data_IF_624101012953
#
_entry.id   IF_624101012953
#
_cell.length_a   1.000
_cell.length_b   1.000
_cell.length_c   1.000
_cell.angle_alpha   90.00
_cell.angle_beta   90.00
_cell.angle_gamma   90.00
#
_symmetry.space_group_name_H-M   'P 1'
#
loop_
_entity.id
_entity.type
_entity.pdbx_description
1 polymer ?
#
# COMPACT_ATOMS: atom_id res chain seq x y z
N UNK A 1 -23.95 -13.74 19.74
CA UNK A 1 -23.77 -12.89 17.89
C UNK A 1 -22.58 -13.09 18.17
N UNK A 2 -21.55 -13.40 16.70
CA UNK A 2 -20.53 -13.27 16.84
C UNK A 2 -19.50 -12.19 16.70
N UNK A 3 -18.43 -11.71 16.77
CA UNK A 3 -17.99 -10.35 16.60
C UNK A 3 -17.47 -10.41 15.31
N UNK A 4 -17.84 -9.54 14.46
CA UNK A 4 -17.02 -8.97 13.34
C UNK A 4 -15.65 -9.40 13.37
N UNK A 5 -14.98 -9.58 12.11
CA UNK A 5 -13.65 -9.91 12.24
C UNK A 5 -13.20 -8.10 11.85
N UNK A 6 -11.89 -7.89 12.40
CA UNK A 6 -11.24 -6.21 12.73
C UNK A 6 -10.86 -6.60 10.87
N UNK A 7 -11.25 -5.03 10.63
CA UNK A 7 -11.15 -4.44 9.00
C UNK A 7 -10.42 -5.03 8.83
N UNK A 8 -9.05 -5.00 9.35
CA UNK A 8 -7.63 -5.20 8.76
C UNK A 8 -7.62 -6.54 8.02
N UNK A 9 -8.60 -7.71 8.77
CA UNK A 9 -8.04 -9.39 8.52
C UNK A 9 -9.03 -9.45 7.08
N UNK A 10 -8.97 -10.96 6.37
CA UNK A 10 -9.72 -11.68 6.19
C UNK A 10 -10.56 -10.86 4.60
N UNK A 11 -9.27 -9.66 4.22
CA UNK A 11 -9.63 -8.63 3.07
C UNK A 11 -8.46 -8.20 2.19
N UNK A 12 -8.33 -8.10 0.93
CA UNK A 12 -7.59 -8.07 0.19
C UNK A 12 -7.48 -6.69 -0.63
N UNK A 13 -6.39 -6.22 0.00
CA UNK A 13 -5.84 -4.58 -0.03
C UNK A 13 -5.13 -4.37 -1.45
N UNK A 14 -5.60 -3.35 -2.61
CA UNK A 14 -4.51 -2.59 -2.65
C UNK A 14 -3.94 -1.54 -2.25
N UNK A 15 -2.29 -1.51 -1.72
CA UNK A 15 -1.90 -0.27 -1.39
C UNK A 15 -1.29 0.76 -2.01
N UNK A 16 -1.62 2.08 -1.19
CA UNK A 16 -1.20 3.37 -1.54
C UNK A 16 -0.65 4.53 -0.19
N UNK A 17 0.29 5.03 -1.08
CA UNK A 17 1.02 5.97 0.13
C UNK A 17 0.04 7.56 0.07
N UNK A 18 -0.01 7.99 1.28
CA UNK A 18 -0.68 9.42 1.40
C UNK A 18 0.38 10.05 2.06
N UNK A 19 0.26 11.64 1.34
CA UNK A 19 0.96 12.94 1.90
C UNK A 19 0.35 13.05 3.14
N UNK A 20 0.40 13.79 4.44
CA UNK A 20 -0.02 14.04 5.12
C UNK A 20 -1.66 14.88 4.87
N UNK A 21 -2.45 14.35 5.42
CA UNK A 21 -3.57 15.26 5.10
C UNK A 21 -4.03 16.59 5.47
N UNK A 22 -4.34 17.70 5.20
CA UNK A 22 -4.36 18.86 5.60
C UNK A 22 -5.66 19.42 5.52
N UNK A 23 -6.19 19.56 6.82
CA UNK A 23 -7.74 19.73 7.44
C UNK A 23 -7.56 21.43 7.94
N UNK A 24 -6.64 22.29 7.76
CA UNK A 24 -6.75 23.62 8.68
C UNK A 24 -7.18 23.38 9.95
N UNK A 25 -7.59 24.75 10.24
CA UNK A 25 -8.06 24.46 12.10
C UNK A 25 -8.57 23.26 12.34
N UNK A 26 -9.44 22.75 11.64
CA UNK A 26 -10.68 21.97 12.21
C UNK A 26 -9.77 20.34 12.03
N UNK A 27 -9.89 19.85 13.18
CA UNK A 27 -9.03 18.32 13.18
C UNK A 27 -9.61 17.26 12.51
N UNK A 28 -8.97 16.42 11.23
CA UNK A 28 -9.79 15.63 11.20
C UNK A 28 -9.66 14.05 11.79
N UNK A 29 -9.49 13.93 12.66
CA UNK A 29 -10.34 12.93 13.26
C UNK A 29 -11.11 13.56 14.49
N UNK A 30 -11.86 14.20 14.02
CA UNK A 30 -13.12 14.63 15.13
C UNK A 30 -14.27 14.16 14.33
N UNK A 31 -15.19 13.72 15.30
CA UNK A 31 -16.16 13.11 15.06
C UNK A 31 -17.05 13.75 13.82
N UNK A 32 -17.06 15.22 14.30
CA UNK A 32 -17.99 16.12 13.37
C UNK A 32 -16.99 16.12 12.04
N UNK A 33 -16.08 16.80 11.92
CA UNK A 33 -15.12 16.48 10.77
C UNK A 33 -15.16 14.85 9.54
N UNK A 34 -15.56 13.73 10.22
CA UNK A 34 -15.38 12.47 9.56
C UNK A 34 -17.00 12.53 9.36
N UNK A 35 -18.01 13.21 10.03
CA UNK A 35 -19.36 12.49 9.29
C UNK A 35 -19.54 14.17 8.23
N UNK A 36 -18.49 15.19 8.35
CA UNK A 36 -19.00 16.07 6.86
C UNK A 36 -18.37 14.95 5.46
N UNK A 37 -17.28 14.96 5.41
CA UNK A 37 -16.26 14.28 5.17
C UNK A 37 -17.15 12.73 4.15
N UNK A 38 -17.40 12.23 5.11
CA UNK A 38 -18.60 11.17 4.56
C UNK A 38 -19.54 11.68 3.91
N UNK A 39 -20.64 12.38 4.17
CA UNK A 39 -21.67 13.51 3.54
C UNK A 39 -21.28 13.43 1.92
N UNK A 40 -19.82 14.26 2.10
CA UNK A 40 -19.15 14.93 0.85
C UNK A 40 -18.80 13.74 -0.26
N UNK A 41 -18.27 12.65 0.49
CA UNK A 41 -18.00 11.86 -0.25
C UNK A 41 -19.34 10.53 -0.87
N UNK A 42 -20.48 10.52 -0.40
CA UNK A 42 -21.68 10.29 -0.63
C UNK A 42 -21.76 10.76 -1.67
N UNK A 43 -22.07 12.48 -1.58
CA UNK A 43 -22.85 13.00 -2.29
C UNK A 43 -21.70 12.95 -3.49
N UNK A 44 -20.41 12.99 -4.06
CA UNK A 44 -20.00 12.82 -5.11
C UNK A 44 -20.05 11.56 -5.99
N UNK A 45 -19.76 10.29 -4.80
CA UNK A 45 -20.36 9.13 -5.39
C UNK A 45 -21.94 8.74 -5.73
N UNK A 46 -23.02 9.55 -6.02
CA UNK A 46 -24.00 9.75 -6.24
C UNK A 46 -24.28 10.65 -7.00
N UNK A 47 -23.68 11.59 -7.45
CA UNK A 47 -23.25 12.80 -8.85
C UNK A 47 -22.57 12.13 -9.53
N UNK A 48 -21.21 11.58 -9.59
CA UNK A 48 -20.72 10.87 -10.72
C UNK A 48 -21.19 9.64 -10.94
N UNK A 49 -22.29 8.84 -10.43
CA UNK A 49 -23.15 8.00 -11.22
C UNK A 49 -24.16 8.50 -11.95
N UNK A 50 -24.54 9.91 -11.82
CA UNK A 50 -25.71 10.49 -12.67
C UNK A 50 -25.15 11.07 -13.98
N UNK A 51 -23.73 11.58 -14.12
CA UNK A 51 -23.26 12.12 -14.78
C UNK A 51 -22.28 11.63 -15.67
N UNK A 52 -22.53 10.72 -16.15
CA UNK A 52 -21.79 9.68 -17.47
C UNK A 52 -20.72 10.17 -17.56
N UNK A 53 -19.49 10.57 -16.62
CA UNK A 53 -18.24 10.63 -16.97
C UNK A 53 -17.57 9.50 -16.99
N UNK A 54 -17.89 8.13 -17.83
CA UNK A 54 -17.33 6.83 -18.05
C UNK A 54 -15.98 6.95 -19.52
N UNK A 55 -14.96 7.77 -19.40
CA UNK A 55 -14.30 7.45 -20.11
C UNK A 55 -13.34 5.87 -20.22
N UNK A 56 -13.70 4.65 -19.85
CA UNK A 56 -13.70 3.16 -19.65
C UNK A 56 -14.88 2.47 -19.78
N UNK A 57 -15.93 1.90 -21.12
CA UNK A 57 -16.93 1.13 -20.82
C UNK A 57 -16.81 0.52 -20.22
N UNK A 58 -15.31 -0.77 -20.17
CA UNK A 58 -15.73 -2.21 -19.37
C UNK A 58 -15.89 -1.95 -18.09
N UNK A 59 -15.31 -0.32 -17.52
CA UNK A 59 -15.97 0.04 -15.75
C UNK A 59 -16.98 0.19 -15.69
N UNK A 60 -17.80 0.68 -16.26
CA UNK A 60 -18.94 0.92 -16.49
C UNK A 60 -20.36 -0.39 -16.06
N UNK A 61 -20.14 -0.99 -16.74
CA UNK A 61 -20.93 -2.59 -16.26
C UNK A 61 -20.67 -3.33 -14.70
N UNK A 62 -19.80 -2.84 -14.33
CA UNK A 62 -19.29 -3.40 -12.58
C UNK A 62 -19.92 -2.09 -12.09
N UNK A 63 -19.99 -0.82 -12.10
CA UNK A 63 -20.80 -0.48 -11.10
C UNK A 63 -22.31 0.03 -11.07
N UNK A 64 -22.83 -0.35 -12.60
CA UNK A 64 -23.82 -0.36 -13.20
C UNK A 64 -24.90 -1.62 -11.86
N UNK A 65 -24.13 -2.69 -11.52
CA UNK A 65 -24.61 -4.15 -11.35
C UNK A 65 -24.57 -3.67 -9.32
N UNK A 66 -24.38 -2.53 -8.71
CA UNK A 66 -23.94 -1.79 -7.63
C UNK A 66 -25.22 -1.77 -6.72
N UNK A 67 -26.35 -1.87 -7.70
CA UNK A 67 -27.52 -0.76 -7.19
C UNK A 67 -27.02 0.62 -6.70
N UNK A 68 -27.94 1.46 -5.54
CA UNK A 68 -27.63 2.60 -5.17
C UNK A 68 -26.63 2.58 -3.96
N UNK A 69 -25.71 3.75 -3.54
CA UNK A 69 -25.44 3.78 -2.46
C UNK A 69 -26.43 4.10 -1.25
N UNK A 70 -26.29 3.30 -0.08
CA UNK A 70 -27.44 3.17 1.04
C UNK A 70 -26.02 4.11 2.06
N UNK A 71 -25.20 3.71 2.22
CA UNK A 71 -24.32 4.49 3.11
C UNK A 71 -22.89 4.87 2.84
N UNK A 72 -22.35 5.49 3.32
CA UNK A 72 -20.92 5.93 3.50
C UNK A 72 -20.32 6.57 4.83
N UNK A 73 -19.57 5.74 5.70
CA UNK A 73 -19.15 6.22 6.74
C UNK A 73 -17.51 6.27 6.83
N UNK A 74 -17.37 7.11 8.10
CA UNK A 74 -16.07 7.43 8.21
C UNK A 74 -15.98 7.14 9.82
N UNK A 75 -14.87 6.56 10.00
CA UNK A 75 -15.06 5.97 11.43
C UNK A 75 -13.52 6.15 11.80
N UNK A 76 -13.19 6.08 13.31
CA UNK A 76 -12.21 5.87 13.94
C UNK A 76 -11.70 4.58 13.93
N UNK A 77 -10.66 4.12 13.91
CA UNK A 77 -10.08 2.82 13.78
C UNK A 77 -9.17 2.80 15.10
N UNK A 78 -9.54 2.04 15.81
CA UNK A 78 -8.55 1.67 17.16
C UNK A 78 -7.44 0.30 16.74
N UNK A 79 -6.94 -0.09 17.74
CA UNK A 79 -6.32 -1.64 17.34
C UNK A 79 -8.33 -2.52 17.83
N UNK A 80 -7.46 -3.92 18.30
CA UNK A 80 -7.98 -5.45 17.93
C UNK A 80 -8.64 -5.28 19.04
N UNK A 81 -8.59 -5.14 20.34
CA UNK A 81 -8.60 -4.92 21.73
C UNK A 81 -9.88 -3.81 21.52
N UNK A 82 -9.92 -2.56 21.09
CA UNK A 82 -10.76 -1.74 21.01
C UNK A 82 -12.27 -2.17 20.39
N UNK A 83 -11.27 -2.85 18.52
CA UNK A 83 -12.48 -3.09 17.84
C UNK A 83 -13.37 -3.87 18.67
N UNK A 84 -12.68 -5.24 19.56
CA UNK A 84 -14.12 -6.17 19.97
C UNK A 84 -14.76 -5.71 21.39
N UNK A 85 -14.31 -4.80 21.85
CA UNK A 85 -14.76 -3.73 22.97
C UNK A 85 -16.04 -2.54 22.78
N UNK A 86 -15.77 -2.23 21.55
CA UNK A 86 -17.20 -1.49 20.25
C UNK A 86 -18.41 -2.58 20.35
N UNK A 87 -17.82 -3.53 19.64
CA UNK A 87 -18.59 -4.60 19.00
C UNK A 87 -19.68 -4.95 20.57
N UNK A 88 -18.88 -5.12 21.60
CA UNK A 88 -19.45 -5.80 22.85
C UNK A 88 -20.50 -5.17 23.46
N UNK A 89 -20.27 -3.62 23.52
CA UNK A 89 -20.96 -2.42 24.30
C UNK A 89 -22.33 -2.21 23.08
N UNK A 90 -21.93 -2.51 21.58
CA UNK A 90 -22.78 -2.56 20.68
C UNK A 90 -24.34 -3.10 21.15
N UNK A 91 -23.77 -4.63 21.74
CA UNK A 91 -24.43 -5.18 22.06
C UNK A 91 -25.10 -5.46 23.09
N UNK A 92 -24.58 -5.59 24.47
CA UNK A 92 -24.92 -5.33 25.24
C UNK A 92 -24.44 -3.71 26.29
N UNK A 93 -24.75 -3.07 26.57
CA UNK A 93 -24.85 -1.53 27.03
C UNK A 93 -23.93 -1.52 28.21
N UNK A 94 -24.73 -2.50 28.97
CA UNK A 94 -24.20 -2.47 30.69
C UNK A 94 -22.88 -3.70 30.86
N UNK A 95 -22.28 -4.37 29.70
CA UNK A 95 -21.08 -4.71 29.71
C UNK A 95 -19.56 -4.09 29.68
N UNK A 96 -19.41 -4.12 31.45
CA UNK A 96 -18.23 -4.20 31.14
C UNK A 96 -17.44 -2.36 30.63
N UNK A 97 -17.75 -0.87 31.10
CA UNK A 97 -17.40 0.75 31.04
C UNK A 97 -15.92 0.62 31.12
N UNK A 98 -15.02 -0.32 30.77
CA UNK A 98 -13.34 -0.55 31.16
C UNK A 98 -12.84 0.40 29.85
N UNK A 99 -13.24 -0.56 28.52
CA UNK A 99 -12.76 0.70 27.60
C UNK A 99 -12.86 2.45 27.53
N UNK A 100 -11.92 3.05 27.58
CA UNK A 100 -11.73 4.35 27.64
C UNK A 100 -12.37 4.33 25.81
N UNK A 101 -13.04 5.53 25.75
CA UNK A 101 -13.75 6.42 24.83
C UNK A 101 -12.19 6.22 23.58
N UNK A 102 -12.48 5.76 22.60
CA UNK A 102 -11.27 5.60 21.37
C UNK A 102 -10.83 7.08 21.19
N UNK A 103 -9.94 7.98 21.44
CA UNK A 103 -9.42 8.71 21.64
C UNK A 103 -8.60 8.90 20.31
N UNK A 104 -8.79 10.47 19.92
CA UNK A 104 -8.21 10.29 18.52
C UNK A 104 -6.37 10.52 18.39
N UNK A 105 -5.77 10.83 19.78
CA UNK A 105 -4.40 10.02 20.02
C UNK A 105 -4.33 8.81 19.86
N UNK A 106 -5.10 7.89 20.48
CA UNK A 106 -4.78 6.28 20.31
C UNK A 106 -5.35 5.43 18.78
N UNK A 107 -5.73 6.35 18.12
CA UNK A 107 -6.29 5.85 16.77
C UNK A 107 -5.30 5.23 15.72
N UNK A 108 -5.25 4.20 16.04
CA UNK A 108 -4.53 3.35 14.55
C UNK A 108 -4.87 4.29 13.41
N UNK A 109 -6.00 4.83 13.31
CA UNK A 109 -6.60 5.21 11.79
C UNK A 109 -7.96 5.62 11.26
N UNK A 110 -8.16 5.27 10.25
CA UNK A 110 -9.58 6.13 9.81
C UNK A 110 -9.96 4.63 9.17
N UNK A 111 -11.28 4.15 8.99
CA UNK A 111 -11.92 3.43 8.12
C UNK A 111 -13.06 4.13 7.29
N UNK A 112 -12.87 4.23 6.07
CA UNK A 112 -13.87 4.43 5.11
C UNK A 112 -14.65 3.40 4.52
N UNK A 113 -16.09 3.45 4.98
CA UNK A 113 -16.86 1.98 4.65
C UNK A 113 -17.52 2.83 4.13
N UNK A 114 -18.27 1.91 2.28
CA UNK A 114 -19.14 2.23 1.77
C UNK A 114 -20.20 0.95 0.82
N UNK A 115 -21.64 1.12 1.47
CA UNK A 115 -22.46 0.14 1.55
C UNK A 115 -23.14 0.46 0.41
N UNK A 116 -23.33 -0.30 -0.75
CA UNK A 116 -24.33 -0.32 -1.93
C UNK A 116 -25.10 -1.29 -1.41
N UNK A 117 -26.54 -1.47 -2.14
CA UNK A 117 -27.17 -2.09 -1.96
C UNK A 117 -26.82 -3.94 -2.34
N UNK A 118 -26.25 -3.81 -2.76
CA UNK A 118 -25.68 -5.47 -3.41
C UNK A 118 -23.65 -5.52 -2.78
N UNK A 119 -23.16 -4.69 -2.36
CA UNK A 119 -21.83 -4.63 -1.53
C UNK A 119 -21.34 -3.80 -1.04
N UNK A 120 -20.62 -4.30 -0.19
CA UNK A 120 -19.90 -3.22 0.54
C UNK A 120 -18.32 -3.32 0.08
N UNK A 121 -17.91 -1.96 0.01
CA UNK A 121 -16.08 -1.92 0.07
C UNK A 121 -15.91 -1.19 1.12
N UNK A 122 -14.95 -1.04 1.38
CA UNK A 122 -14.01 -0.27 2.40
C UNK A 122 -12.42 0.27 2.35
N UNK A 123 -12.11 1.40 2.46
CA UNK A 123 -10.30 2.04 2.55
C UNK A 123 -10.33 1.97 4.55
N UNK A 124 -8.76 1.65 4.31
CA UNK A 124 -8.43 1.99 5.80
C UNK A 124 -6.81 3.06 5.45
N UNK A 125 -7.47 4.33 6.07
CA UNK A 125 -5.66 5.12 6.28
C UNK A 125 -5.46 4.57 7.87
N UNK A 126 -4.38 4.31 8.02
CA UNK A 126 -3.14 3.80 9.05
C UNK A 126 -2.31 4.66 8.67
N UNK A 127 -1.65 4.93 10.38
CA UNK A 127 -0.59 5.71 10.91
C UNK A 127 -0.14 4.11 12.26
N UNK A 128 0.85 4.31 12.39
CA UNK A 128 1.73 3.99 13.85
C UNK A 128 1.11 5.47 15.46
N UNK A 129 0.58 4.37 15.88
CA UNK A 129 -0.53 5.23 17.18
C UNK A 129 0.80 5.78 17.84
N UNK A 130 2.22 5.25 17.93
CA UNK A 130 3.14 5.68 18.78
C UNK A 130 3.92 6.55 17.93
N UNK A 131 3.56 6.89 16.96
CA UNK A 131 3.90 8.34 15.91
C UNK A 131 2.95 9.11 15.54
N UNK A 132 2.61 9.99 15.76
CA UNK A 132 1.33 10.36 15.54
C UNK A 132 2.08 12.44 15.38
N UNK A 133 3.07 12.70 14.81
CA UNK A 133 3.60 13.75 14.55
C UNK A 133 3.05 14.13 13.15
N UNK A 134 2.85 15.87 13.05
CA UNK A 134 2.24 16.12 11.70
C UNK A 134 2.57 17.50 12.04
N UNK A 135 3.03 18.24 10.82
CA UNK A 135 2.52 19.68 10.86
C UNK A 135 1.52 20.31 11.25
N UNK A 136 1.12 21.80 11.90
CA UNK A 136 -0.19 22.12 12.51
C UNK A 136 -0.93 22.50 11.13
N UNK A 137 -2.19 21.77 11.16
CA UNK A 137 -3.30 21.71 10.09
C UNK A 137 -3.09 20.77 9.03
N UNK A 138 -2.21 19.48 9.75
CA UNK A 138 -2.17 18.13 9.23
C UNK A 138 -2.45 16.74 9.99
N UNK A 139 -3.00 16.41 9.26
CA UNK A 139 -2.99 14.23 10.10
C UNK A 139 -2.54 13.25 9.23
N UNK A 140 -1.11 13.06 9.59
CA UNK A 140 -0.24 11.71 9.19
C UNK A 140 -0.83 10.48 9.17
N UNK A 141 -1.24 10.23 8.03
CA UNK A 141 -1.97 8.46 7.82
C UNK A 141 -0.97 8.17 6.68
N UNK A 142 0.33 7.91 6.53
CA UNK A 142 0.67 7.21 5.46
C UNK A 142 0.08 6.05 4.93
N UNK A 143 -0.09 5.46 5.38
CA UNK A 143 -0.82 4.07 4.91
C UNK A 143 -2.23 4.00 4.40
N UNK A 144 -2.83 3.59 3.21
CA UNK A 144 -3.89 3.68 2.31
C UNK A 144 -4.39 2.50 1.75
N UNK A 145 -5.11 1.49 2.55
CA UNK A 145 -5.05 0.31 1.96
C UNK A 145 -6.95 0.06 1.65
N UNK A 146 -6.84 -0.12 0.37
CA UNK A 146 -7.99 0.43 -0.66
C UNK A 146 -8.43 -1.47 -1.22
N UNK A 147 -10.09 -1.27 -0.86
CA UNK A 147 -10.77 -2.69 -1.54
C UNK A 147 -11.85 -2.07 -1.93
N UNK A 148 -11.73 -1.72 -3.41
CA UNK A 148 -13.06 -0.91 -4.33
C UNK A 148 -12.91 -1.14 -5.77
N UNK A 149 -13.67 -1.32 -6.43
CA UNK A 149 -13.36 -1.47 -8.16
C UNK A 149 -12.94 -0.22 -8.69
N UNK A 150 -12.40 -0.49 -9.39
CA UNK A 150 -11.84 0.57 -10.63
C UNK A 150 -12.44 2.18 -10.60
N UNK A 151 -13.62 2.36 -10.71
CA UNK A 151 -14.49 3.98 -10.80
C UNK A 151 -14.67 3.94 -9.51
N UNK A 152 -15.00 3.33 -8.49
CA UNK A 152 -15.09 4.09 -6.81
C UNK A 152 -13.74 4.16 -5.98
N UNK A 153 -12.61 3.45 -6.74
CA UNK A 153 -11.64 3.73 -6.15
C UNK A 153 -11.20 5.17 -6.34
N UNK A 154 -10.99 5.31 -8.14
CA UNK A 154 -10.55 6.66 -8.73
C UNK A 154 -11.35 7.84 -8.18
N UNK A 155 -12.49 7.70 -7.46
CA UNK A 155 -13.29 8.68 -7.10
C UNK A 155 -12.85 8.85 -5.53
N UNK A 156 -12.62 8.30 -5.01
CA UNK A 156 -12.37 8.21 -3.51
C UNK A 156 -10.75 8.43 -3.17
N UNK A 157 -9.98 8.16 -3.95
CA UNK A 157 -8.71 9.03 -4.32
C UNK A 157 -8.47 10.03 -4.93
N UNK A 158 -9.26 10.29 -5.76
CA UNK A 158 -9.36 11.91 -6.49
C UNK A 158 -10.41 12.40 -4.72
N UNK A 159 -10.96 12.28 -4.45
CA UNK A 159 -11.26 12.86 -3.23
C UNK A 159 -10.58 13.36 -2.17
N UNK A 160 -9.75 12.22 -1.93
CA UNK A 160 -8.52 12.29 -0.89
C UNK A 160 -7.83 13.79 -1.67
N UNK A 161 -7.13 13.66 -2.74
CA UNK A 161 -6.15 14.65 -3.49
C UNK A 161 -6.65 16.19 -3.09
N UNK A 162 -8.16 16.07 -3.66
CA UNK A 162 -8.89 17.43 -4.03
C UNK A 162 -9.10 17.87 -2.46
N UNK A 163 -9.37 17.23 -1.66
CA UNK A 163 -10.27 17.54 0.02
C UNK A 163 -9.08 17.78 0.87
N UNK A 164 -7.98 17.14 0.73
CA UNK A 164 -6.85 17.45 1.58
C UNK A 164 -5.92 17.87 0.80
N UNK A 165 -5.50 18.35 -0.20
CA UNK A 165 -4.45 18.89 -0.61
C UNK A 165 -3.55 17.63 -1.01
N UNK A 166 -3.67 16.36 -0.76
CA UNK A 166 -2.87 15.21 -0.55
C UNK A 166 -2.15 14.76 -1.66
N UNK A 167 -1.04 14.42 -1.90
CA UNK A 167 -0.36 13.31 -2.69
C UNK A 167 -0.68 11.82 -2.21
N UNK A 168 -1.52 11.29 -3.64
CA UNK A 168 -1.71 9.38 -3.35
C UNK A 168 -1.31 9.02 -4.15
N UNK A 169 -0.26 7.69 -4.05
CA UNK A 169 0.29 7.09 -5.23
C UNK A 169 0.42 5.16 -4.64
N UNK A 170 0.30 4.71 -5.99
CA UNK A 170 0.36 3.73 -5.39
C UNK A 170 1.88 3.06 -4.31
N UNK A 171 1.41 2.09 -3.73
CA UNK A 171 2.62 1.58 -2.65
C UNK A 171 2.86 0.51 -3.53
N UNK A 172 4.21 0.28 -3.73
CA UNK A 172 5.02 -0.62 -4.82
C UNK A 172 6.53 -1.54 -3.20
N UNK A 173 5.47 -2.37 -2.86
CA UNK A 173 6.27 -3.14 -1.97
C UNK A 173 7.58 -4.01 -2.45
N UNK A 174 8.95 -3.94 -1.82
CA UNK A 174 10.04 -4.01 -2.51
C UNK A 174 10.49 -5.40 -2.58
N UNK A 175 11.04 -6.61 -3.66
CA UNK A 175 11.37 -7.73 -3.10
C UNK A 175 11.91 -7.87 -1.35
N UNK A 176 13.27 -6.99 -1.38
CA UNK A 176 13.51 -7.52 0.16
C UNK A 176 12.55 -7.03 1.20
N UNK A 177 11.50 -6.27 1.25
CA UNK A 177 10.35 -6.03 1.95
C UNK A 177 9.64 -7.60 2.22
N UNK A 178 9.24 -7.47 0.55
CA UNK A 178 8.30 -9.06 1.01
C UNK A 178 9.36 -10.41 1.81
N UNK A 179 10.63 -10.23 1.51
CA UNK A 179 10.72 -11.67 2.01
C UNK A 179 11.63 -11.22 3.48
N UNK A 180 11.70 -10.06 3.84
CA UNK A 180 11.66 -9.78 5.23
C UNK A 180 10.78 -10.16 6.39
N UNK A 181 9.74 -9.35 5.53
CA UNK A 181 8.30 -10.12 6.43
C UNK A 181 7.94 -11.48 6.72
N UNK A 182 8.31 -12.45 5.33
CA UNK A 182 8.43 -13.58 5.94
C UNK A 182 9.00 -14.20 6.55
N UNK A 183 10.52 -13.30 6.62
CA UNK A 183 11.21 -14.17 7.56
C UNK A 183 11.57 -13.57 9.10
N UNK A 184 10.93 -12.28 9.50
CA UNK A 184 10.59 -11.93 10.90
C UNK A 184 9.17 -12.57 11.62
N UNK A 185 7.90 -13.50 10.37
CA UNK A 185 7.03 -14.10 10.93
C UNK A 185 7.54 -15.33 11.53
N UNK A 186 9.04 -15.91 10.53
CA UNK A 186 9.38 -17.36 10.83
C UNK A 186 10.09 -16.88 12.59
N UNK A 187 10.97 -16.10 13.02
CA UNK A 187 11.64 -15.61 13.86
C UNK A 187 10.91 -15.87 15.21
N UNK A 188 9.49 -15.05 14.85
CA UNK A 188 8.50 -15.25 15.65
C UNK A 188 7.78 -16.76 16.03
N UNK A 189 7.99 -17.63 14.98
CA UNK A 189 7.28 -18.76 14.96
C UNK A 189 8.54 -19.32 15.77
N UNK A 190 9.77 -19.49 15.45
CA UNK A 190 11.06 -20.07 15.95
C UNK A 190 10.99 -19.73 17.27
N UNK A 191 10.52 -18.26 17.93
CA UNK A 191 11.60 -17.92 19.18
C UNK A 191 10.80 -19.15 20.33
N UNK A 192 12.12 -19.40 21.13
CA UNK A 192 11.75 -20.07 22.22
C UNK A 192 10.38 -19.74 23.04
N UNK A 193 9.91 -19.03 23.20
CA UNK A 193 8.51 -18.37 23.95
C UNK A 193 7.58 -18.38 23.02
N UNK A 194 7.76 -18.93 21.44
CA UNK A 194 6.28 -19.56 20.81
C UNK A 194 5.90 -20.56 21.23
N UNK A 195 4.12 -20.91 21.13
CA UNK A 195 3.30 -21.63 21.60
C UNK A 195 2.94 -22.14 20.53
N UNK A 196 3.33 -21.61 19.10
CA UNK A 196 2.66 -22.08 17.70
C UNK A 196 4.14 -22.56 16.91
N UNK A 197 3.56 -23.74 16.23
CA UNK A 197 4.60 -23.96 15.23
C UNK A 197 4.45 -23.72 14.19
N UNK A 198 5.10 -23.54 12.96
CA UNK A 198 5.65 -22.59 12.37
C UNK A 198 4.85 -24.12 11.02
N UNK A 199 4.78 -24.83 11.04
CA UNK A 199 3.24 -25.99 10.19
C UNK A 199 2.14 -25.54 10.53
N UNK A 200 1.92 -25.29 11.93
CA UNK A 200 0.32 -25.11 12.34
C UNK A 200 -0.12 -23.71 11.74
N UNK A 201 0.55 -22.75 11.96
CA UNK A 201 0.45 -21.65 11.27
C UNK A 201 0.48 -21.13 10.16
N UNK A 202 1.58 -21.76 9.14
CA UNK A 202 1.91 -21.25 7.64
C UNK A 202 1.32 -22.24 6.63
N UNK A 203 0.80 -24.00 7.11
CA UNK A 203 0.46 -24.79 6.39
C UNK A 203 0.69 -25.34 5.23
N UNK A 204 0.79 -24.05 3.96
CA UNK A 204 1.04 -24.41 2.63
C UNK A 204 1.91 -22.74 2.60
N UNK A 205 3.24 -22.95 2.07
CA UNK A 205 3.64 -21.63 1.31
C UNK A 205 4.01 -21.73 0.35
N UNK A 206 3.62 -20.35 -0.71
CA UNK A 206 3.61 -20.19 -1.81
C UNK A 206 4.51 -19.07 -2.18
N UNK A 207 5.71 -19.60 -2.75
CA UNK A 207 6.82 -18.08 -3.18
C UNK A 207 6.91 -17.89 -4.71
N UNK A 208 6.27 -16.66 -5.08
CA UNK A 208 6.21 -16.27 -7.12
C UNK A 208 7.66 -15.90 -6.95
N UNK A 209 8.33 -16.21 -8.11
CA UNK A 209 9.36 -15.44 -8.49
C UNK A 209 8.71 -14.59 -9.51
N UNK A 210 9.17 -13.21 -10.17
CA UNK A 210 9.16 -12.51 -11.06
C UNK A 210 10.79 -12.35 -11.85
N UNK A 211 10.84 -12.38 -13.11
CA UNK A 211 11.77 -12.01 -13.91
C UNK A 211 11.92 -10.40 -14.98
N UNK A 212 11.33 -9.61 -14.05
CA UNK A 212 11.08 -8.04 -14.89
C UNK A 212 12.55 -8.43 -15.50
N UNK A 213 12.25 -7.71 -17.13
CA UNK A 213 13.07 -7.16 -17.81
C UNK A 213 13.96 -8.45 -18.65
N UNK A 214 13.68 -9.85 -18.08
CA UNK A 214 14.28 -10.86 -18.65
C UNK A 214 14.25 -11.72 -19.64
N UNK A 215 12.33 -11.81 -19.73
CA UNK A 215 11.88 -12.82 -20.74
C UNK A 215 10.33 -12.08 -21.07
N UNK A 216 10.14 -12.30 -22.11
CA UNK A 216 8.71 -11.84 -22.10
C UNK A 216 7.67 -13.21 -22.26
N UNK A 217 8.26 -14.61 -22.24
CA UNK A 217 7.51 -15.48 -22.12
C UNK A 217 6.96 -16.04 -20.78
N UNK A 218 8.26 -15.76 -20.14
CA UNK A 218 8.01 -16.67 -18.92
C UNK A 218 8.17 -15.57 -17.66
N UNK A 219 6.72 -15.22 -16.93
CA UNK A 219 6.41 -14.05 -16.43
C UNK A 219 6.85 -14.17 -14.80
N UNK A 220 6.18 -15.44 -14.60
CA UNK A 220 6.93 -15.58 -13.28
C UNK A 220 6.93 -17.68 -12.68
N UNK A 221 7.36 -18.00 -12.30
CA UNK A 221 7.82 -19.36 -11.34
C UNK A 221 7.06 -19.05 -9.97
N UNK A 222 6.20 -20.25 -9.93
CA UNK A 222 5.59 -20.27 -8.12
C UNK A 222 6.33 -21.32 -7.67
N UNK A 223 6.56 -21.43 -6.64
CA UNK A 223 6.88 -22.34 -5.79
C UNK A 223 6.38 -22.87 -4.66
N UNK A 224 5.90 -24.02 -4.69
CA UNK A 224 4.90 -24.62 -3.12
C UNK A 224 5.81 -26.08 -2.38
N UNK A 225 5.89 -25.35 -1.13
CA UNK A 225 6.74 -25.77 -0.24
C UNK A 225 5.55 -26.70 1.17
N UNK A 226 5.20 -27.34 1.37
CA UNK A 226 4.19 -28.37 2.04
C UNK A 226 4.73 -27.74 3.70
N UNK A 227 3.84 -27.47 4.24
CA UNK A 227 3.99 -26.48 5.80
C UNK A 227 5.26 -27.51 7.03
N UNK A 228 4.82 -28.88 6.40
CA UNK A 228 5.55 -29.61 7.21
C UNK A 228 7.48 -29.22 7.03
N UNK A 229 7.95 -29.09 5.54
CA UNK A 229 9.06 -28.99 4.87
C UNK A 229 9.65 -27.34 5.67
N UNK A 230 8.72 -26.38 5.36
CA UNK A 230 8.55 -25.09 6.21
C UNK A 230 9.95 -24.80 6.92
N UNK A 231 9.56 -25.46 8.31
CA UNK A 231 10.76 -25.51 9.47
C UNK A 231 12.27 -25.76 8.94
N UNK A 232 12.25 -27.20 8.38
CA UNK A 232 13.34 -28.15 7.91
C UNK A 232 14.00 -26.40 6.92
N UNK A 233 12.99 -25.83 6.08
CA UNK A 233 14.15 -24.60 5.76
C UNK A 233 14.50 -23.92 6.59
N UNK A 234 13.67 -23.43 7.49
CA UNK A 234 14.61 -22.03 8.37
C UNK A 234 15.53 -22.69 9.09
N UNK A 235 15.32 -23.92 9.87
CA UNK A 235 16.78 -24.93 10.11
C UNK A 235 17.87 -24.66 9.79
N UNK A 236 17.66 -25.47 8.86
CA UNK A 236 19.06 -25.76 7.70
C UNK A 236 19.45 -24.01 7.42
N UNK A 237 18.66 -23.08 7.22
CA UNK A 237 19.22 -21.76 7.11
C UNK A 237 19.79 -21.47 8.26
N UNK A 238 19.20 -21.37 9.35
CA UNK A 238 20.26 -21.18 10.63
C UNK A 238 21.76 -21.75 10.43
N UNK A 239 21.74 -22.98 9.85
CA UNK A 239 23.04 -23.35 10.07
C UNK A 239 24.32 -22.89 8.63
N UNK A 240 23.40 -22.34 7.89
CA UNK A 240 24.21 -21.64 6.71
C UNK A 240 25.47 -20.40 7.12
N UNK A 241 26.72 -20.20 6.84
CA UNK A 241 27.18 -18.98 7.33
C UNK A 241 26.99 -18.07 6.50
N UNK A 242 25.89 -18.00 5.77
CA UNK A 242 25.64 -16.80 5.38
C UNK A 242 24.20 -16.21 5.47
N UNK A 243 23.92 -15.08 6.34
CA UNK A 243 23.24 -14.31 6.50
C UNK A 243 21.95 -14.45 7.45
N UNK A 244 22.20 -15.20 8.77
CA UNK A 244 21.15 -15.41 9.87
C UNK A 244 19.93 -14.36 10.14
N UNK A 245 20.38 -13.24 9.33
CA UNK A 245 18.78 -12.31 9.66
C UNK A 245 17.96 -13.15 8.50
N UNK A 246 18.39 -13.79 7.56
CA UNK A 246 17.04 -14.34 6.32
C UNK A 246 17.35 -16.10 6.71
N UNK A 247 17.05 -16.88 7.23
CA UNK A 247 18.08 -17.96 7.19
C UNK A 247 16.77 -18.97 6.53
N UNK A 248 15.37 -18.65 6.03
CA UNK A 248 14.60 -19.60 5.06
C UNK A 248 15.00 -19.42 3.76
N UNK A 249 15.11 -17.97 3.42
CA UNK A 249 15.71 -17.68 2.10
C UNK A 249 16.77 -18.12 1.32
N UNK A 250 17.79 -18.41 2.40
CA UNK A 250 19.06 -18.50 2.28
C UNK A 250 18.93 -19.96 1.68
N UNK A 251 18.57 -20.93 3.11
CA UNK A 251 18.27 -21.94 2.65
C UNK A 251 17.55 -22.59 1.28
N UNK A 252 16.23 -22.10 0.86
CA UNK A 252 15.20 -21.96 -0.42
C UNK A 252 16.37 -21.47 -1.55
N UNK A 253 17.18 -20.69 -1.47
CA UNK A 253 18.28 -20.21 -2.65
C UNK A 253 18.84 -21.02 -2.80
N UNK A 254 19.82 -21.54 -1.39
CA UNK A 254 20.61 -23.03 -2.16
C UNK A 254 20.02 -24.31 -2.63
N UNK A 255 19.02 -24.64 -1.86
CA UNK A 255 18.11 -25.80 -2.34
C UNK A 255 17.75 -25.50 -4.07
N UNK A 256 17.31 -24.49 -4.39
CA UNK A 256 16.92 -24.27 -5.62
C UNK A 256 18.25 -24.16 -6.62
N UNK A 257 19.26 -23.53 -6.44
CA UNK A 257 20.55 -23.33 -6.83
C UNK A 257 21.27 -25.13 -7.27
N UNK A 258 21.35 -25.89 -6.22
CA UNK A 258 21.35 -27.15 -6.29
C UNK A 258 20.64 -28.21 -7.04
N UNK A 259 19.13 -28.10 -6.53
CA UNK A 259 18.59 -29.42 -7.27
C UNK A 259 17.73 -28.68 -8.81
N UNK A 260 17.79 -27.32 -8.99
CA UNK A 260 17.46 -26.98 -10.58
C UNK A 260 17.77 -25.76 -11.38
N UNK A 261 19.08 -25.30 -10.63
CA UNK A 261 19.66 -24.49 -10.98
C UNK A 261 19.41 -23.20 -11.32
N UNK A 262 18.76 -23.40 -10.72
CA UNK A 262 17.99 -21.45 -10.36
C UNK A 262 18.60 -20.86 -9.24
N UNK A 263 19.30 -19.87 -9.07
CA UNK A 263 20.04 -18.50 -8.55
C UNK A 263 18.43 -17.67 -8.30
N UNK A 264 18.07 -17.44 -7.38
CA UNK A 264 17.18 -16.81 -6.69
C UNK A 264 17.85 -15.19 -6.24
N UNK A 265 19.30 -15.38 -5.88
CA UNK A 265 19.64 -14.32 -5.55
C UNK A 265 20.66 -12.85 -7.12
N UNK A 266 20.13 -14.25 -7.72
CA UNK A 266 20.98 -13.21 -9.35
C UNK A 266 19.57 -12.09 -9.39
N UNK A 267 20.19 -10.33 -9.58
CA UNK A 267 19.33 -9.51 -9.31
C UNK A 267 18.11 -9.40 -10.67
N UNK A 268 18.28 -10.48 -11.39
CA UNK A 268 16.96 -10.33 -12.80
C UNK A 268 15.96 -11.39 -12.23
N UNK A 269 16.29 -12.21 -10.97
CA UNK A 269 15.22 -12.93 -10.37
C UNK A 269 14.36 -12.20 -9.09
N UNK A 270 13.48 -12.05 -8.71
CA UNK A 270 12.84 -11.20 -7.62
C UNK A 270 11.40 -12.08 -7.20
N UNK A 271 11.46 -12.00 -5.58
CA UNK A 271 10.38 -12.60 -5.04
C UNK A 271 9.54 -11.44 -5.02
N UNK A 272 8.19 -11.82 -5.91
CA UNK A 272 6.82 -10.84 -6.00
C UNK A 272 6.25 -11.09 -5.39
N UNK A 273 5.72 -12.07 -4.62
CA UNK A 273 4.87 -12.24 -3.91
C UNK A 273 5.13 -13.75 -2.98
N UNK A 274 4.45 -13.71 -2.16
CA UNK A 274 4.63 -14.66 -0.44
C UNK A 274 3.04 -14.95 -0.48
N UNK A 275 2.25 -15.86 -0.56
CA UNK A 275 0.95 -16.68 0.34
C UNK A 275 1.11 -17.54 1.04
N UNK A 276 0.57 -17.54 2.06
CA UNK A 276 0.52 -18.75 3.57
C UNK A 276 -1.24 -18.65 4.00
N UNK A 277 -1.36 -19.59 5.04
CA UNK A 277 -2.43 -19.29 5.63
C UNK A 277 -2.71 -17.96 6.31
N UNK A 278 -1.34 -17.58 6.71
CA UNK A 278 -1.71 -16.37 7.94
C UNK A 278 -1.56 -14.97 6.95
N UNK A 279 -1.17 -14.96 5.31
CA UNK A 279 -1.05 -13.86 5.02
C UNK A 279 -1.27 -13.70 3.31
N UNK A 280 -1.11 -13.13 2.37
CA UNK A 280 -1.05 -12.74 0.83
C UNK A 280 -0.43 -11.39 0.78
N UNK A 281 0.79 -11.43 0.41
CA UNK A 281 2.11 -10.37 0.49
C UNK A 281 2.39 -10.09 -0.86
N UNK A 282 1.91 -9.46 -1.93
CA UNK A 282 2.94 -8.81 -3.30
C UNK A 282 3.00 -7.55 -3.35
N UNK A 283 4.16 -7.40 -4.24
CA UNK A 283 4.12 -6.04 -4.74
C UNK A 283 3.18 -4.51 -4.14
N UNK A 284 2.29 -4.63 -5.35
CA UNK A 284 1.01 -4.28 -4.64
C UNK A 284 -0.13 -4.21 -4.22
N UNK A 285 -0.65 -5.32 -3.22
CA UNK A 285 -1.50 -6.50 -3.29
C UNK A 285 -1.19 -6.75 -1.37
N UNK A 286 -2.10 -6.80 -0.58
CA UNK A 286 -2.43 -7.48 1.12
C UNK A 286 -3.09 -7.71 1.19
N UNK A 287 -3.01 -9.23 1.73
CA UNK A 287 -4.29 -9.78 3.01
C UNK A 287 -3.58 -10.20 3.82
N UNK A 288 -4.34 -10.17 5.23
CA UNK A 288 -3.51 -10.32 6.55
C UNK A 288 -5.09 -11.34 6.40
N UNK A 289 -5.02 -12.39 7.70
CA UNK A 289 -5.52 -13.81 8.14
C UNK A 289 -5.62 -12.81 9.89
N UNK A 290 -6.79 -13.32 10.27
CA UNK A 290 -6.43 -13.02 11.59
C UNK A 290 -5.78 -14.15 11.96
N UNK A 291 -5.14 -13.91 13.11
CA UNK A 291 -4.23 -14.74 13.90
C UNK A 291 -5.17 -15.75 14.66
N UNK A 292 -5.35 -17.20 15.27
CA UNK A 292 -5.86 -17.82 15.76
C UNK A 292 -5.42 -17.20 17.20
N UNK A 293 -6.56 -16.74 17.71
CA UNK A 293 -6.21 -16.50 19.12
C UNK A 293 -6.47 -17.60 19.97
N UNK A 294 -5.26 -17.92 21.11
CA UNK A 294 -5.37 -19.37 21.80
C UNK A 294 -6.40 -19.43 22.56
N UNK A 295 -7.33 -20.70 21.68
CA UNK A 295 -8.47 -20.98 22.33
C UNK A 295 -9.03 -21.61 23.81
N UNK A 296 -9.76 -20.59 24.03
CA UNK A 296 -10.55 -20.94 25.43
C UNK A 296 -9.63 -21.37 26.64
N UNK A 297 -8.54 -20.88 27.06
CA UNK A 297 -8.44 -21.31 28.58
C UNK A 297 -9.74 -20.35 29.28
N UNK A 298 -10.58 -21.03 29.72
CA UNK A 298 -11.53 -20.64 30.85
C UNK A 298 -11.00 -19.02 30.99
N UNK A 299 -11.99 -17.78 31.61
CA UNK A 299 -12.02 -16.77 31.96
C UNK A 299 -12.15 -17.12 33.55
N UNK A 300 -10.77 -17.43 34.29
CA UNK A 300 -10.64 -17.20 35.68
C UNK A 300 -9.71 -16.12 35.79
N UNK A 301 -10.60 -15.07 36.23
CA UNK A 301 -10.36 -14.22 37.11
C UNK A 301 -8.89 -14.15 37.96
N UNK A 302 -7.69 -13.94 37.23
CA UNK A 302 -6.58 -13.05 37.68
C UNK A 302 -5.94 -12.72 36.62
N UNK A 303 -5.91 -11.15 36.70
CA UNK A 303 -4.59 -10.47 36.52
C UNK A 303 -3.09 -10.74 35.41
N UNK A 304 -3.06 -12.03 35.20
CA UNK A 304 -2.04 -12.71 33.61
C UNK A 304 -2.42 -11.65 32.82
N UNK A 305 -1.31 -10.69 32.79
CA UNK A 305 -1.72 -10.00 30.67
C UNK A 305 -1.15 -11.41 29.88
N UNK A 306 -2.39 -11.53 28.69
CA UNK A 306 -2.18 -13.34 27.96
C UNK A 306 -1.04 -12.39 26.95
N UNK A 307 0.02 -13.31 27.65
CA UNK A 307 1.56 -13.04 26.23
C UNK A 307 1.14 -13.27 24.95
N UNK A 308 0.86 -12.13 24.05
CA UNK A 308 0.23 -12.17 22.78
C UNK A 308 1.37 -13.35 22.03
N UNK A 309 0.83 -13.92 21.16
CA UNK A 309 0.85 -15.16 20.09
C UNK A 309 2.06 -14.92 19.08
N UNK A 310 2.59 -15.55 18.99
CA UNK A 310 3.80 -15.18 17.67
C UNK A 310 2.95 -14.71 16.78
N UNK A 311 2.09 -15.26 16.14
CA UNK A 311 1.14 -14.68 15.14
C UNK A 311 1.28 -13.17 15.20
N UNK A 312 0.43 -12.99 16.37
CA UNK A 312 -0.15 -11.98 16.95
C UNK A 312 1.07 -10.21 16.45
N UNK A 313 2.32 -11.08 17.46
CA UNK A 313 3.52 -10.02 17.46
C UNK A 313 3.97 -10.26 15.64
N UNK A 314 4.00 -10.71 14.77
CA UNK A 314 4.44 -10.98 13.59
C UNK A 314 3.62 -10.28 13.37
N UNK A 315 2.27 -9.99 13.42
CA UNK A 315 1.43 -9.62 12.61
C UNK A 315 1.31 -7.68 13.00
N UNK A 316 1.97 -7.54 14.23
CA UNK A 316 2.21 -6.21 14.88
C UNK A 316 2.88 -5.27 13.98
N UNK A 317 4.45 -6.10 13.99
CA UNK A 317 5.58 -6.10 13.42
C UNK A 317 5.43 -5.74 12.19
N UNK A 318 4.37 -6.70 11.26
CA UNK A 318 3.94 -6.44 9.88
C UNK A 318 3.56 -5.40 9.95
N UNK A 319 2.48 -4.71 10.59
CA UNK A 319 1.74 -3.53 10.55
C UNK A 319 2.73 -2.34 10.86
N UNK A 320 3.94 -2.47 11.50
CA UNK A 320 4.39 -1.31 12.05
C UNK A 320 5.84 -1.09 11.15
N UNK A 321 6.10 -2.02 10.33
CA UNK A 321 7.05 -2.37 8.98
C UNK A 321 6.24 -1.90 7.91
N UNK A 322 4.96 -2.14 7.58
CA UNK A 322 4.49 -1.62 6.59
C UNK A 322 3.91 0.26 6.27
N UNK A 323 3.93 -0.14 7.78
CA UNK A 323 3.71 1.83 8.14
C UNK A 323 4.85 2.90 7.81
N UNK A 324 6.07 2.30 8.12
CA UNK A 324 7.51 2.77 8.01
C UNK A 324 8.32 2.92 6.03
N UNK A 325 7.28 1.83 5.45
CA UNK A 325 7.74 1.23 4.15
C UNK A 325 6.86 2.96 3.74
N UNK A 326 5.31 2.68 3.75
CA UNK A 326 4.57 3.72 3.20
C UNK A 326 5.09 5.21 3.55
N UNK A 327 5.36 5.36 5.10
CA UNK A 327 5.53 7.01 5.30
C UNK A 327 7.40 6.93 4.54
N UNK A 328 7.90 6.45 4.22
CA UNK A 328 9.11 6.54 3.67
C UNK A 328 10.68 6.43 4.22
N UNK A 329 9.94 5.97 5.66
CA UNK A 329 11.60 5.46 6.81
C UNK A 329 11.90 4.20 6.89
N UNK A 330 11.33 3.48 6.18
CA UNK A 330 11.71 1.56 5.81
C UNK A 330 13.08 1.94 5.51
N UNK A 331 14.29 1.66 6.25
CA UNK A 331 15.33 1.36 5.92
C UNK A 331 15.69 1.14 4.17
N UNK A 332 16.48 1.77 3.73
CA UNK A 332 16.79 2.24 2.47
C UNK A 332 18.05 1.12 2.59
N UNK A 333 17.88 -0.01 1.44
CA UNK A 333 18.74 -0.52 0.84
C UNK A 333 20.54 0.04 1.69
N UNK A 334 21.71 -1.01 1.49
CA UNK A 334 22.82 -1.05 1.96
C UNK A 334 23.46 0.32 0.89
N UNK A 335 24.52 0.98 1.52
CA UNK A 335 25.26 2.03 0.53
C UNK A 335 25.71 1.83 -0.40
N UNK A 336 25.97 0.34 -0.72
CA UNK A 336 26.93 -0.28 -1.90
C UNK A 336 26.22 0.45 -3.26
N UNK A 337 25.14 0.29 -3.23
CA UNK A 337 24.37 0.50 -4.66
C UNK A 337 24.18 2.11 -4.74
N UNK A 338 24.19 3.14 -4.08
CA UNK A 338 23.69 4.30 -4.17
C UNK A 338 25.27 5.21 -4.98
N UNK A 339 26.54 4.59 -4.85
CA UNK A 339 27.77 5.38 -5.11
C UNK A 339 27.87 5.22 -6.99
N UNK A 340 27.48 3.95 -7.41
CA UNK A 340 27.43 4.05 -8.96
C UNK A 340 26.84 5.11 -10.59
N UNK A 341 26.34 6.03 -9.36
CA UNK A 341 25.80 7.04 -10.49
C UNK A 341 26.51 8.84 -9.64
N UNK A 342 27.60 8.77 -9.29
CA UNK A 342 28.21 9.92 -9.28
C UNK A 342 29.18 10.20 -10.30
N UNK A 343 28.98 10.59 -11.39
CA UNK A 343 29.96 10.96 -12.04
C UNK A 343 28.94 11.28 -13.44
N UNK A 344 29.37 12.77 -13.81
CA UNK A 344 29.36 13.31 -14.52
C UNK A 344 28.27 14.12 -14.53
N UNK A 345 27.97 15.76 -13.50
CA UNK A 345 27.43 16.93 -14.13
C UNK A 345 27.81 17.44 -12.49
N UNK A 346 28.91 18.70 -13.10
CA UNK A 346 29.73 20.13 -11.92
C UNK A 346 28.64 20.89 -11.47
N UNK A 347 28.11 20.58 -10.37
CA UNK A 347 27.70 21.31 -9.68
C UNK A 347 28.15 22.41 -8.99
N UNK A 348 28.60 23.48 -9.07
CA UNK A 348 29.39 24.78 -8.89
C UNK A 348 28.76 25.58 -7.58
N UNK A 349 29.40 24.92 -6.34
CA UNK A 349 28.43 26.15 -5.29
C UNK A 349 30.30 25.96 -4.07
N UNK A 350 31.37 26.51 -4.68
CA UNK A 350 32.20 26.72 -3.59
C UNK A 350 32.71 28.30 -3.85
N UNK A 351 32.31 28.78 -2.40
CA UNK A 351 32.73 30.58 -2.04
C UNK A 351 33.76 30.85 -2.42
N UNK A 352 33.93 32.45 -2.88
CA UNK A 352 34.46 32.95 -3.01
C UNK A 352 34.52 34.25 -2.68
N UNK A 353 35.13 35.17 -1.63
CA UNK A 353 34.92 36.74 -1.52
C UNK A 353 35.73 37.35 -2.34
N UNK A 354 34.54 38.65 -2.16
CA UNK A 354 35.57 40.18 -2.14
C UNK A 354 36.17 40.19 -4.06
N UNK A 355 35.68 41.33 -4.44
CA UNK A 355 36.16 42.53 -5.01
C UNK A 355 36.75 42.88 -6.70
N UNK A 356 35.62 42.86 -7.42
CA UNK A 356 36.53 43.83 -8.43
C UNK A 356 35.44 44.25 -9.13
N UNK A 357 35.26 45.40 -9.23
CA UNK A 357 34.08 46.29 -10.29
C UNK A 357 34.69 45.96 -11.92
N UNK A 358 33.86 45.98 -12.89
CA UNK A 358 33.85 46.41 -14.18
C UNK A 358 32.55 46.19 -15.63
N UNK A 359 32.19 47.16 -15.24
CA UNK A 359 31.04 47.57 -16.59
C UNK A 359 30.25 46.58 -17.19
N UNK A 360 29.32 46.89 -16.96
CA UNK A 360 28.07 46.30 -18.38
C UNK A 360 28.15 47.54 -19.57
N UNK A 361 28.65 47.30 -20.81
CA UNK A 361 27.93 47.98 -21.98
C UNK A 361 26.84 46.93 -22.63
N UNK A 362 25.80 47.09 -23.15
CA UNK A 362 25.05 46.78 -23.96
C UNK A 362 25.09 47.56 -25.25
N UNK A 363 25.27 46.83 -26.85
CA UNK A 363 25.02 47.66 -27.82
C UNK A 363 23.33 47.01 -28.12
N UNK A 364 22.56 47.91 -28.55
CA UNK A 364 21.11 47.32 -29.02
C UNK A 364 21.35 48.11 -30.38
N UNK A 365 20.47 47.11 -31.32
CA UNK A 365 20.02 47.72 -33.23
C UNK A 365 20.54 48.82 -33.57
N UNK A 366 20.41 48.54 -35.11
CA UNK A 366 20.02 49.13 -35.91
C UNK A 366 19.87 47.90 -37.20
N UNK A 367 18.80 47.45 -37.51
CA UNK A 367 17.71 48.11 -38.55
C UNK A 367 18.48 47.70 -40.15
N UNK A 368 17.03 47.02 -40.70
CA UNK A 368 17.12 47.55 -41.98
C UNK A 368 16.87 46.31 -43.55
N UNK A 369 15.60 46.34 -43.89
CA UNK A 369 15.31 46.33 -45.18
C UNK A 369 15.19 44.90 -46.13
N UNK A 370 14.00 44.34 -46.00
CA UNK A 370 12.66 44.29 -47.83
C UNK A 370 14.04 43.95 -49.03
N UNK A 371 13.09 42.40 -49.27
CA UNK A 371 12.69 42.58 -50.58
C UNK A 371 11.84 41.41 -50.74
N UNK A 372 10.17 41.52 -50.90
CA UNK A 372 9.42 40.87 -52.02
C UNK A 372 9.86 40.66 -53.13
N UNK A 373 9.67 39.55 -53.87
CA UNK A 373 9.15 39.35 -55.07
C UNK A 373 7.47 38.28 -55.51
N UNK A 374 7.18 39.27 -56.01
CA UNK A 374 6.00 38.49 -56.46
C UNK A 374 5.82 37.65 -57.64
N UNK A 375 4.58 36.54 -57.34
CA UNK A 375 3.30 36.81 -58.35
C UNK A 375 3.42 35.61 -59.50
N UNK A 376 3.29 34.65 -59.84
CA UNK A 376 1.78 34.62 -60.89
C UNK A 376 1.12 33.24 -60.55
N UNK A 377 -0.07 33.69 -61.13
CA UNK A 377 -1.23 32.81 -61.17
C UNK A 377 -1.86 32.71 -62.40
N UNK A 378 -2.61 31.13 -62.95
CA UNK A 378 -3.12 30.96 -63.62
C UNK A 378 -3.09 29.28 -63.92
N UNK A 379 -3.72 28.34 -64.43
CA UNK A 379 -5.28 28.61 -64.82
C UNK A 379 -6.29 27.24 -64.97
N UNK A 380 -7.64 27.77 -64.80
CA UNK A 380 -8.63 26.37 -64.80
C UNK A 380 -8.41 25.75 -65.92
N UNK A 381 -8.95 24.39 -65.43
CA UNK A 381 -9.61 23.35 -66.32
C UNK A 381 -9.53 22.04 -65.67
N UNK A 382 -10.77 21.20 -65.40
CA UNK A 382 -12.05 21.01 -65.90
C UNK A 382 -12.28 19.62 -66.31
N UNK A 383 -12.27 18.69 -65.48
CA UNK A 383 -12.90 17.52 -66.30
C UNK A 383 -13.41 16.37 -65.20
N UNK A 384 -14.93 16.34 -65.21
CA UNK A 384 -16.20 15.10 -64.55
C UNK A 384 -15.57 13.70 -65.54
N UNK A 385 -15.24 12.75 -65.56
CA UNK A 385 -16.35 11.97 -65.55
C UNK A 385 -16.60 10.59 -64.85
N UNK A 386 -17.66 10.19 -64.42
CA UNK A 386 -18.45 8.98 -63.89
C UNK A 386 -17.99 7.35 -64.62
N UNK A 387 -17.40 6.24 -64.04
CA UNK A 387 -18.03 5.12 -64.28
C UNK A 387 -17.53 4.05 -63.90
N UNK A 388 -18.76 3.14 -63.11
CA UNK A 388 -18.88 1.70 -62.50
C UNK A 388 -18.36 0.91 -63.95
N UNK A 389 -17.52 -0.06 -63.68
CA UNK A 389 -17.77 -1.37 -63.70
C UNK A 389 -17.14 -2.60 -63.40
N UNK A 390 -17.05 -3.17 -62.71
CA UNK A 390 -16.94 -4.71 -62.28
C UNK A 390 -16.36 -5.35 -61.24
#
# INVERSE_FOLDING_TARGET
MEIPPYPLYNRTYILYRVSPLHHGETPLLAERTLRTHAKRLKEQLKGDNVRGVQVDFASAEDTAKLGPLEECSWDLMGDEDAWIDRHRQSVDPDASQLSSVLSSDRARGLEVSLDYEKQSYNALLLRDPAVTFSPEGFTSLPLLLVKMPGPIREIFLNYLRTNFDAHVAPLRLAPSFITSSLETYFKHLSARSSTQSIQDVIQQLHVRLAFPNTTTLLKHIEITIAGADVSGFVDRGKLLKDDHAKPFTAALSSYLKHHLALDISHPKAQISRIACNSFHLGTERLKLVAPDTLADTSFSDEGASQDASAGQLAVQDFYTSLIQEAAGSGRFLPEDLANDRRDETPSSTASAKAGRRKRAISNAAVGNDNKKKTKAKGKENGKRVNGNNA
#
